data_IF_574878994601
#
_entry.id   IF_574878994601
#
_cell.length_a   1.000
_cell.length_b   1.000
_cell.length_c   1.000
_cell.angle_alpha   90.00
_cell.angle_beta   90.00
_cell.angle_gamma   90.00
#
_symmetry.space_group_name_H-M   'P 1'
#
loop_
_entity.id
_entity.type
_entity.pdbx_description
1 polymer ?
#
# COMPACT_ATOMS: atom_id res chain seq x y z
N UNK A 1 -44.38 -11.21 1.55
CA UNK A 1 -43.02 -10.81 0.85
C UNK A 1 -41.82 -10.83 2.04
N UNK A 2 -41.36 -12.16 2.27
CA UNK A 2 -40.51 -12.17 3.23
C UNK A 2 -38.96 -12.22 2.56
N UNK A 3 -38.12 -10.75 2.49
CA UNK A 3 -36.97 -10.53 2.16
C UNK A 3 -36.05 -11.05 2.52
N UNK A 4 -35.29 -12.45 2.25
CA UNK A 4 -34.39 -12.97 3.39
C UNK A 4 -32.91 -11.69 3.90
N UNK A 5 -33.28 -11.46 5.27
CA UNK A 5 -32.32 -9.99 5.85
C UNK A 5 -30.81 -10.43 5.63
N UNK A 6 -30.32 -11.22 5.78
CA UNK A 6 -29.08 -12.38 6.51
C UNK A 6 -28.06 -12.01 5.95
N UNK A 7 -27.35 -11.35 4.87
CA UNK A 7 -25.72 -11.11 4.45
C UNK A 7 -25.56 -9.55 4.16
N UNK A 8 -26.02 -8.24 5.21
CA UNK A 8 -25.12 -7.04 4.95
C UNK A 8 -24.22 -7.11 5.71
N UNK A 9 -23.06 -6.69 5.31
CA UNK A 9 -21.98 -6.62 5.52
C UNK A 9 -20.64 -7.67 6.13
N UNK A 10 -20.86 -8.90 5.87
CA UNK A 10 -20.49 -9.98 5.73
C UNK A 10 -19.10 -10.07 4.96
N UNK A 11 -19.12 -9.38 3.86
CA UNK A 11 -17.92 -9.20 2.76
C UNK A 11 -16.92 -8.57 3.79
N UNK A 12 -17.19 -7.35 3.89
CA UNK A 12 -16.63 -6.74 4.68
C UNK A 12 -15.89 -7.07 6.31
N UNK A 13 -16.66 -7.78 6.83
CA UNK A 13 -16.30 -8.57 8.17
C UNK A 13 -14.95 -9.81 7.71
N UNK A 14 -15.15 -10.03 6.50
CA UNK A 14 -14.35 -11.24 5.96
C UNK A 14 -13.17 -10.54 5.93
N UNK A 15 -13.27 -9.12 4.78
CA UNK A 15 -11.78 -8.75 4.74
C UNK A 15 -11.52 -8.14 5.58
N UNK A 16 -12.00 -7.92 7.10
CA UNK A 16 -11.61 -7.43 8.13
C UNK A 16 -10.49 -8.65 8.53
N UNK A 17 -11.09 -9.61 8.91
CA UNK A 17 -10.93 -10.70 9.55
C UNK A 17 -9.61 -11.42 8.79
N UNK A 18 -10.02 -11.47 7.24
CA UNK A 18 -8.63 -12.07 6.97
C UNK A 18 -7.38 -11.30 6.55
N UNK A 19 -7.16 -10.18 6.96
CA UNK A 19 -6.19 -9.37 7.07
C UNK A 19 -4.48 -9.65 7.71
N UNK A 20 -4.66 -11.00 8.58
CA UNK A 20 -3.46 -11.36 9.23
C UNK A 20 -2.86 -12.28 8.42
N UNK A 21 -3.46 -12.78 7.87
CA UNK A 21 -2.92 -13.72 6.48
C UNK A 21 -3.16 -13.32 5.52
N UNK A 22 -3.69 -12.13 4.99
CA UNK A 22 -3.20 -11.15 3.76
C UNK A 22 -1.69 -10.70 3.58
N UNK A 23 -1.60 -10.24 4.78
CA UNK A 23 -0.50 -9.32 5.10
C UNK A 23 0.92 -10.46 5.34
N UNK A 24 0.73 -11.52 5.49
CA UNK A 24 1.87 -12.83 5.46
C UNK A 24 2.02 -12.40 4.56
N UNK A 25 0.76 -13.03 3.21
CA UNK A 25 1.03 -13.46 1.79
C UNK A 25 1.93 -12.34 1.23
N UNK A 26 1.22 -11.09 1.66
CA UNK A 26 1.97 -9.82 0.70
C UNK A 26 3.39 -9.29 1.02
N UNK A 27 3.70 -10.00 2.65
CA UNK A 27 5.36 -10.02 2.59
C UNK A 27 6.16 -11.04 1.72
N UNK A 28 5.80 -11.94 1.74
CA UNK A 28 6.12 -13.17 0.95
C UNK A 28 6.36 -12.96 -0.59
N UNK A 29 5.01 -12.56 -1.04
CA UNK A 29 5.21 -11.60 -2.90
C UNK A 29 6.27 -10.80 -2.72
N UNK A 30 6.45 -9.91 -1.25
CA UNK A 30 7.56 -8.53 -1.54
C UNK A 30 8.57 -9.43 -1.45
N UNK A 31 8.79 -10.37 -0.59
CA UNK A 31 10.18 -10.98 -0.28
C UNK A 31 10.60 -11.68 -1.50
N UNK A 32 10.00 -12.46 -2.60
CA UNK A 32 10.09 -12.63 -3.65
C UNK A 32 10.52 -11.95 -5.11
N UNK A 33 10.53 -10.92 -4.81
CA UNK A 33 10.42 -9.89 -5.50
C UNK A 33 11.52 -8.74 -5.50
N UNK A 34 12.13 -8.62 -4.34
CA UNK A 34 12.96 -8.23 -3.21
C UNK A 34 14.65 -7.81 -4.46
N UNK A 35 14.81 -8.69 -4.84
CA UNK A 35 16.52 -8.91 -4.96
C UNK A 35 15.85 -7.87 -5.89
N UNK A 36 15.02 -8.13 -7.16
CA UNK A 36 14.55 -7.78 -8.67
C UNK A 36 14.58 -6.11 -8.40
N UNK A 37 13.60 -5.55 -7.03
CA UNK A 37 13.69 -4.20 -6.59
C UNK A 37 14.76 -3.63 -6.15
N UNK A 38 15.33 -3.85 -5.46
CA UNK A 38 16.88 -3.71 -5.02
C UNK A 38 17.84 -3.62 -6.37
N UNK A 39 18.00 -4.44 -7.07
CA UNK A 39 18.62 -3.89 -8.78
C UNK A 39 18.31 -2.86 -9.18
N UNK A 40 16.82 -2.92 -9.62
CA UNK A 40 16.28 -1.51 -10.07
C UNK A 40 16.40 -0.57 -9.59
N UNK A 41 16.65 -0.30 -7.88
CA UNK A 41 16.68 0.86 -7.10
C UNK A 41 18.34 1.08 -7.25
N UNK A 42 19.08 -0.07 -7.29
CA UNK A 42 20.67 0.49 -7.10
C UNK A 42 21.44 1.09 -8.80
N UNK A 43 20.44 0.83 -9.84
CA UNK A 43 20.86 1.15 -11.22
C UNK A 43 20.38 2.78 -11.42
N UNK A 44 19.33 3.14 -10.68
CA UNK A 44 18.50 4.31 -10.75
C UNK A 44 18.12 4.82 -9.08
N UNK A 45 19.28 5.21 -8.55
CA UNK A 45 19.29 5.84 -7.24
C UNK A 45 17.96 7.14 -7.31
N UNK A 46 16.74 7.07 -6.58
CA UNK A 46 15.59 7.81 -6.80
C UNK A 46 16.37 9.15 -5.56
N UNK A 47 16.26 10.56 -6.61
CA UNK A 47 16.64 11.61 -5.52
C UNK A 47 15.44 11.83 -4.73
N UNK A 48 14.65 11.34 -5.12
CA UNK A 48 13.37 11.89 -3.88
C UNK A 48 12.11 10.68 -4.90
N UNK A 49 10.75 10.30 -3.76
CA UNK A 49 10.41 9.71 -4.41
C UNK A 49 8.65 10.45 -4.26
N UNK A 50 7.98 9.58 -5.12
CA UNK A 50 6.70 10.13 -4.31
C UNK A 50 5.82 8.75 -4.32
N UNK A 51 4.64 8.90 -2.97
CA UNK A 51 3.61 8.11 -2.82
C UNK A 51 2.12 8.78 -3.67
N UNK A 52 1.82 8.12 -4.06
CA UNK A 52 0.26 9.05 -4.55
C UNK A 52 -0.91 7.19 -4.88
N UNK A 53 -2.30 8.26 -4.30
CA UNK A 53 -3.13 7.41 -4.17
C UNK A 53 -4.36 8.35 -3.90
N UNK A 54 -5.41 7.63 -4.09
CA UNK A 54 -6.94 8.39 -4.11
C UNK A 54 -7.54 7.81 -2.74
N UNK A 55 -8.42 8.31 -2.18
CA UNK A 55 -9.34 7.72 -1.11
C UNK A 55 -8.65 7.27 0.29
N UNK A 56 -8.69 6.11 0.63
CA UNK A 56 -7.87 5.78 1.85
C UNK A 56 -6.51 5.19 1.32
N UNK A 57 -6.27 4.87 -0.07
CA UNK A 57 -5.06 4.93 -0.82
C UNK A 57 -4.41 5.31 -0.37
N UNK A 58 -4.91 7.44 -0.36
CA UNK A 58 -3.86 7.95 0.07
C UNK A 58 -3.64 8.31 1.31
N UNK A 59 -4.00 7.96 1.96
CA UNK A 59 -3.44 7.89 3.24
C UNK A 59 -2.70 6.54 3.74
N UNK A 60 -2.43 5.38 3.10
CA UNK A 60 -1.67 4.56 2.66
C UNK A 60 0.08 5.50 2.57
N UNK A 61 -0.40 6.05 1.27
CA UNK A 61 0.63 6.95 0.98
C UNK A 61 0.97 7.94 1.20
N UNK A 62 0.51 8.68 2.45
CA UNK A 62 1.07 9.57 3.39
C UNK A 62 2.06 8.63 4.13
N UNK A 63 1.41 7.55 4.98
CA UNK A 63 2.17 6.89 6.22
C UNK A 63 3.14 6.43 5.16
N UNK A 64 3.32 6.21 4.26
CA UNK A 64 4.37 5.10 3.34
C UNK A 64 5.46 6.18 2.94
N UNK A 65 5.32 7.80 2.72
CA UNK A 65 6.16 8.33 2.24
C UNK A 65 7.17 8.91 3.69
N UNK A 66 6.14 8.93 4.88
CA UNK A 66 6.92 9.05 6.18
C UNK A 66 7.95 8.05 6.39
N UNK A 67 7.84 6.69 6.78
CA UNK A 67 8.44 5.50 7.20
C UNK A 67 9.52 5.47 6.14
N UNK A 68 9.27 5.78 4.99
CA UNK A 68 10.04 5.59 3.89
C UNK A 68 11.57 6.95 3.86
N UNK A 69 10.89 7.78 4.43
CA UNK A 69 11.87 8.81 4.21
C UNK A 69 12.53 8.52 5.42
N UNK A 70 12.31 8.33 6.54
CA UNK A 70 12.52 8.01 7.76
C UNK A 70 13.86 6.89 8.32
N UNK A 71 13.37 5.61 7.20
CA UNK A 71 14.35 4.82 7.23
C UNK A 71 15.16 4.92 5.86
N UNK A 72 15.26 5.13 4.97
CA UNK A 72 16.17 4.98 3.70
C UNK A 72 17.20 6.83 4.11
N UNK A 73 16.01 7.94 4.30
CA UNK A 73 17.16 9.53 4.19
C UNK A 73 16.62 9.81 3.00
N UNK A 74 16.06 9.03 1.64
CA UNK A 74 15.50 9.35 0.75
C UNK A 74 14.33 10.51 0.73
N UNK A 75 14.15 11.80 0.12
CA UNK A 75 13.41 12.69 0.46
C UNK A 75 12.21 11.65 -0.45
N UNK A 76 11.08 12.03 0.21
CA UNK A 76 9.60 11.28 -0.17
C UNK A 76 8.86 11.92 0.85
N UNK A 77 7.35 12.32 -0.54
CA UNK A 77 6.00 13.11 -0.31
C UNK A 77 4.77 12.31 -0.73
N UNK A 78 3.81 12.54 -0.27
CA UNK A 78 2.77 12.04 -0.16
C UNK A 78 1.93 12.84 -1.32
N UNK A 79 1.00 12.76 -2.52
CA UNK A 79 0.33 13.39 -3.59
C UNK A 79 -0.85 12.53 -3.65
N UNK A 80 -2.33 13.13 -3.21
CA UNK A 80 -3.31 12.65 -4.10
C UNK A 80 -3.00 12.39 -5.61
N UNK A 81 -3.95 11.15 -5.81
CA UNK A 81 -3.36 11.12 -7.40
C UNK A 81 -4.07 12.26 -8.19
N UNK A 82 -5.26 12.85 -7.92
CA UNK A 82 -5.47 13.87 -8.82
C UNK A 82 -5.06 14.88 -8.74
N UNK A 83 -3.69 15.29 -7.98
CA UNK A 83 -2.72 16.23 -8.37
C UNK A 83 -1.80 15.92 -8.93
N UNK A 84 -1.53 14.98 -9.76
CA UNK A 84 -0.30 14.61 -10.73
C UNK A 84 -0.66 14.24 -12.24
N UNK A 85 -0.45 15.67 -12.80
CA UNK A 85 -1.10 16.28 -14.11
C UNK A 85 0.36 16.12 -15.09
#
# INVERSE_FOLDING_TARGET
MTGNMSNRGSNTYREIMSQPQVWAEAIDVFRSKAQALSQLWNRNPAEQVIFSGCGSTYYLSVTAAAIFQYLTGVPAQSFPASELV
#
